data_IF_462274095388
#
_entry.id   IF_462274095388
#
_cell.length_a   1.000
_cell.length_b   1.000
_cell.length_c   1.000
_cell.angle_alpha   90.00
_cell.angle_beta   90.00
_cell.angle_gamma   90.00
#
_symmetry.space_group_name_H-M   'P 1'
#
loop_
_entity.id
_entity.type
_entity.pdbx_description
1 polymer ?
#
# COMPACT_ATOMS: atom_id res chain seq x y z
N UNK A 1 -34.77 -2.72 4.41
CA UNK A 1 -34.48 -3.14 3.11
C UNK A 1 -32.75 -3.07 2.89
N UNK A 2 -32.41 -4.54 3.20
CA UNK A 2 -30.93 -4.54 2.61
C UNK A 2 -30.02 -4.36 1.69
N UNK A 3 -29.71 -2.85 1.86
CA UNK A 3 -28.50 -2.28 0.66
C UNK A 3 -27.44 -3.34 0.51
N UNK A 4 -27.34 -3.49 -0.52
CA UNK A 4 -26.72 -5.09 -0.85
C UNK A 4 -25.67 -3.62 -1.65
N UNK A 5 -24.36 -3.76 -0.84
CA UNK A 5 -23.55 -2.79 -1.21
C UNK A 5 -22.53 -3.59 -2.03
N UNK A 6 -23.00 -2.73 -3.70
CA UNK A 6 -22.42 -3.16 -4.71
C UNK A 6 -20.59 -3.52 -4.79
N UNK A 7 -20.09 -4.42 -4.62
CA UNK A 7 -19.15 -4.83 -4.40
C UNK A 7 -17.71 -3.77 -5.84
N UNK A 8 -17.66 -2.97 -5.63
CA UNK A 8 -16.78 -2.19 -7.16
C UNK A 8 -15.61 -3.79 -7.53
N UNK A 9 -15.86 -3.92 -8.86
CA UNK A 9 -15.52 -5.33 -9.61
C UNK A 9 -13.85 -4.70 -9.44
N UNK A 10 -12.87 -5.40 -8.67
CA UNK A 10 -11.62 -4.76 -8.97
C UNK A 10 -10.81 -5.80 -7.42
N UNK A 11 -9.69 -5.18 -7.48
CA UNK A 11 -8.69 -6.32 -6.61
C UNK A 11 -9.29 -6.92 -4.96
N UNK A 12 -9.27 -8.40 -4.79
CA UNK A 12 -9.98 -8.52 -3.58
C UNK A 12 -9.50 -7.89 -2.00
N UNK A 13 -10.39 -7.43 -1.19
CA UNK A 13 -10.10 -6.71 0.16
C UNK A 13 -9.84 -8.54 1.07
N UNK A 14 -8.63 -8.24 1.27
CA UNK A 14 -8.46 -9.43 2.10
C UNK A 14 -8.76 -9.66 3.58
N UNK A 15 -9.37 -8.21 4.04
CA UNK A 15 -9.57 -8.22 5.30
C UNK A 15 -11.12 -7.69 5.69
N UNK A 16 -11.84 -7.21 4.65
CA UNK A 16 -13.26 -6.63 4.86
C UNK A 16 -13.28 -5.13 4.80
N UNK A 17 -11.75 -4.52 4.95
CA UNK A 17 -11.69 -3.13 5.52
C UNK A 17 -11.92 -2.38 3.99
N UNK A 18 -12.28 -1.13 4.14
CA UNK A 18 -12.59 -0.20 2.86
C UNK A 18 -11.10 0.09 2.34
N UNK A 19 -10.11 -0.34 1.58
CA UNK A 19 -8.82 0.10 1.17
C UNK A 19 -8.94 1.43 0.51
N UNK A 20 -8.30 2.17 1.14
CA UNK A 20 -7.47 3.75 0.45
C UNK A 20 -6.52 3.27 -0.51
N UNK A 21 -7.08 3.48 -1.83
CA UNK A 21 -5.72 3.88 -2.71
C UNK A 21 -5.39 5.46 -3.08
N UNK A 22 -3.62 4.91 -2.69
CA UNK A 22 -3.05 6.42 -2.98
C UNK A 22 -1.94 6.21 -4.32
N UNK A 23 -1.87 7.60 -4.59
CA UNK A 23 -1.13 7.00 -6.16
C UNK A 23 0.03 8.21 -5.76
N UNK A 24 1.32 8.28 -5.53
CA UNK A 24 2.28 8.55 -5.62
C UNK A 24 3.09 8.71 -7.31
N UNK A 25 3.95 9.84 -6.88
CA UNK A 25 5.04 9.99 -8.37
C UNK A 25 6.09 9.83 -7.70
N UNK A 26 7.09 9.03 -8.61
CA UNK A 26 8.34 8.97 -8.00
C UNK A 26 9.37 9.15 -9.00
N UNK A 27 10.49 9.73 -9.07
CA UNK A 27 11.59 9.79 -10.09
C UNK A 27 11.79 8.19 -10.11
N UNK A 28 12.53 7.60 -11.32
CA UNK A 28 13.40 6.37 -11.05
C UNK A 28 13.78 5.58 -10.65
N UNK A 29 15.03 6.73 -10.12
CA UNK A 29 16.16 6.17 -9.02
C UNK A 29 15.33 6.71 -7.70
N UNK A 30 14.27 7.21 -7.22
CA UNK A 30 13.70 7.33 -5.56
C UNK A 30 12.71 5.59 -6.17
N UNK A 31 12.20 5.33 -7.26
CA UNK A 31 11.30 4.43 -7.06
C UNK A 31 12.60 2.62 -6.94
N UNK A 32 13.81 2.71 -7.32
CA UNK A 32 14.83 1.85 -6.99
C UNK A 32 15.20 1.85 -5.65
N UNK A 33 15.54 2.76 -5.12
CA UNK A 33 15.67 3.24 -3.81
C UNK A 33 14.75 2.58 -2.81
N UNK A 34 13.52 3.00 -2.94
CA UNK A 34 12.81 2.54 -2.21
C UNK A 34 12.29 0.82 -1.99
N UNK A 35 12.18 0.25 -3.65
CA UNK A 35 12.72 -1.43 -3.67
C UNK A 35 13.93 -1.87 -2.63
N UNK A 36 14.76 -1.00 -2.90
CA UNK A 36 16.00 -1.53 -1.76
C UNK A 36 15.91 -1.86 -0.39
N UNK A 37 15.19 -0.26 0.50
CA UNK A 37 14.69 -0.24 1.39
C UNK A 37 13.52 -1.44 2.09
N UNK A 38 12.80 -1.82 1.02
CA UNK A 38 11.83 -2.54 1.52
C UNK A 38 12.45 -3.75 1.63
N UNK A 39 13.55 -4.60 0.23
CA UNK A 39 13.76 -5.56 0.42
C UNK A 39 14.92 -5.78 1.71
N UNK A 40 15.54 -4.55 2.48
CA UNK A 40 16.41 -4.68 3.00
C UNK A 40 15.62 -5.13 4.48
N UNK A 41 14.51 -4.11 4.85
CA UNK A 41 13.76 -4.23 6.18
C UNK A 41 13.01 -5.91 6.18
N UNK A 42 13.11 -6.19 5.46
CA UNK A 42 12.71 -7.54 4.76
C UNK A 42 10.76 -7.60 5.11
N UNK A 43 10.55 -6.54 4.53
CA UNK A 43 9.01 -6.02 3.91
C UNK A 43 9.16 -6.43 2.17
N UNK A 44 7.56 -6.51 2.06
CA UNK A 44 7.15 -6.06 0.97
C UNK A 44 7.32 -4.55 0.45
N UNK A 45 7.28 -3.92 -0.43
CA UNK A 45 7.02 -2.76 -1.11
C UNK A 45 5.74 -2.18 -0.43
N UNK A 46 4.70 -2.98 -0.84
CA UNK A 46 3.71 -2.15 -0.44
C UNK A 46 3.33 -2.07 1.24
N UNK A 47 4.08 -3.27 1.93
CA UNK A 47 3.90 -3.32 3.74
C UNK A 47 5.17 -2.05 4.21
N UNK A 48 6.22 -1.98 3.05
CA UNK A 48 7.12 -0.87 3.87
C UNK A 48 6.45 0.95 3.81
N UNK A 49 5.86 0.83 2.54
CA UNK A 49 5.00 2.14 2.36
C UNK A 49 3.92 2.07 2.98
N UNK A 50 3.11 1.61 3.86
CA UNK A 50 2.39 1.06 4.60
C UNK A 50 2.64 1.59 6.54
N UNK A 51 3.75 1.22 6.71
CA UNK A 51 4.41 1.49 7.71
C UNK A 51 4.96 2.80 7.86
N UNK A 52 5.64 3.08 7.04
CA UNK A 52 6.41 4.50 6.44
C UNK A 52 4.95 5.68 6.28
N UNK A 53 4.11 5.23 5.57
CA UNK A 53 2.73 6.14 5.75
C UNK A 53 1.89 6.28 7.04
N UNK A 54 1.81 5.34 7.82
CA UNK A 54 1.32 5.98 8.95
C UNK A 54 2.04 5.89 9.92
N UNK A 55 3.48 5.30 10.28
CA UNK A 55 4.56 5.94 11.16
C UNK A 55 5.10 7.09 11.27
N UNK A 56 5.38 7.94 9.65
CA UNK A 56 6.68 8.26 9.28
C UNK A 56 7.76 8.36 9.73
N UNK A 57 8.25 7.15 10.27
CA UNK A 57 9.50 6.63 10.22
C UNK A 57 9.79 5.48 9.14
N UNK A 58 11.28 5.17 9.16
CA UNK A 58 11.58 4.47 8.32
C UNK A 58 11.19 2.79 9.01
N UNK A 59 10.88 1.88 8.44
CA UNK A 59 10.77 0.56 9.35
C UNK A 59 11.85 0.17 9.29
#
# INVERSE_FOLDING_TARGET
MSEKTKRKVGRPSFHGERKKSYSIMATKTAWGNLKKMAASSGLSLSEYLEVLGRTGTLP
#
